data_IF_874877748940
#
_entry.id   IF_874877748940
#
_cell.length_a   1.000
_cell.length_b   1.000
_cell.length_c   1.000
_cell.angle_alpha   90.00
_cell.angle_beta   90.00
_cell.angle_gamma   90.00
#
_symmetry.space_group_name_H-M   'P 1'
#
loop_
_entity.id
_entity.type
_entity.pdbx_description
1 polymer ?
#
# COMPACT_ATOMS: atom_id res chain seq x y z
N UNK A 1 -24.13 39.45 25.06
CA UNK A 1 -23.11 39.50 23.71
C UNK A 1 -22.65 37.55 23.57
N UNK A 2 -23.96 37.00 24.32
CA UNK A 2 -23.41 35.49 24.64
C UNK A 2 -24.34 34.56 23.53
N UNK A 3 -24.94 35.12 22.67
CA UNK A 3 -25.73 34.14 22.07
C UNK A 3 -24.88 33.85 20.58
N UNK A 4 -24.61 34.42 20.13
CA UNK A 4 -23.85 34.85 18.72
C UNK A 4 -22.38 33.49 18.92
N UNK A 5 -21.86 33.39 19.66
CA UNK A 5 -20.85 31.94 19.90
C UNK A 5 -21.48 30.70 19.78
N UNK A 6 -22.45 30.38 20.69
CA UNK A 6 -23.17 29.09 20.48
C UNK A 6 -23.81 28.48 19.01
N UNK A 7 -24.26 29.70 18.48
CA UNK A 7 -24.81 29.96 16.76
C UNK A 7 -23.67 29.19 15.68
N UNK A 8 -22.77 29.33 16.57
CA UNK A 8 -21.26 29.45 15.78
C UNK A 8 -20.90 28.13 15.70
N UNK A 9 -20.44 27.93 16.95
CA UNK A 9 -20.56 26.00 17.33
C UNK A 9 -21.35 24.82 16.88
N UNK A 10 -22.60 25.33 17.05
CA UNK A 10 -23.78 24.54 16.65
C UNK A 10 -23.75 24.38 14.86
N UNK A 11 -23.43 25.24 14.24
CA UNK A 11 -23.26 25.32 12.92
C UNK A 11 -21.80 24.60 12.25
N UNK A 12 -21.02 25.21 12.93
CA UNK A 12 -19.32 23.71 12.28
C UNK A 12 -20.00 22.42 13.22
N UNK A 13 -20.53 22.39 14.28
CA UNK A 13 -20.16 20.60 14.42
C UNK A 13 -21.42 19.87 13.18
N UNK A 14 -22.82 20.55 13.14
CA UNK A 14 -23.70 20.20 11.37
C UNK A 14 -22.39 20.00 10.73
N UNK A 15 -21.81 21.19 10.26
CA UNK A 15 -21.19 21.04 8.98
C UNK A 15 -19.97 20.10 9.15
N UNK A 16 -19.45 19.49 10.60
CA UNK A 16 -18.58 17.55 10.49
C UNK A 16 -19.20 17.06 10.75
N UNK A 17 -20.86 16.61 10.89
CA UNK A 17 -21.60 15.43 11.01
C UNK A 17 -22.03 15.34 9.47
N UNK A 18 -22.10 16.53 8.82
CA UNK A 18 -22.41 16.53 7.03
C UNK A 18 -21.01 15.88 6.34
N UNK A 19 -20.10 16.43 6.94
CA UNK A 19 -18.28 15.66 6.06
C UNK A 19 -18.61 14.23 6.16
N UNK A 20 -18.66 14.05 7.74
CA UNK A 20 -18.60 12.83 7.99
C UNK A 20 -19.29 11.86 7.42
N UNK A 21 -20.58 12.07 6.98
CA UNK A 21 -21.89 11.61 6.57
C UNK A 21 -21.33 11.35 4.80
N UNK A 22 -21.23 12.40 4.18
CA UNK A 22 -20.50 12.20 2.96
C UNK A 22 -19.37 11.33 2.86
N UNK A 23 -18.22 11.17 3.92
CA UNK A 23 -17.36 10.43 4.06
C UNK A 23 -17.74 8.87 3.84
N UNK A 24 -18.58 8.34 4.66
CA UNK A 24 -19.22 7.09 4.98
C UNK A 24 -19.54 6.95 3.66
N UNK A 25 -20.70 7.50 3.33
CA UNK A 25 -21.73 6.99 1.36
C UNK A 25 -20.15 6.65 0.54
N UNK A 26 -19.19 7.73 0.66
CA UNK A 26 -18.33 7.20 -0.26
C UNK A 26 -17.33 5.92 0.00
N UNK A 27 -17.50 5.90 1.07
CA UNK A 27 -16.85 4.60 1.62
C UNK A 27 -17.35 3.36 1.09
N UNK A 28 -18.74 3.33 1.96
CA UNK A 28 -19.85 2.60 1.20
C UNK A 28 -19.76 2.10 -0.30
N UNK A 29 -19.56 2.99 -1.36
CA UNK A 29 -19.43 2.73 -2.40
C UNK A 29 -18.49 1.72 -2.74
N UNK A 30 -17.14 1.83 -1.95
CA UNK A 30 -16.03 1.47 -2.22
C UNK A 30 -16.28 0.28 -1.86
N UNK A 31 -16.89 0.12 -0.69
CA UNK A 31 -17.12 -1.64 -0.10
C UNK A 31 -18.01 -2.28 -0.91
N UNK A 32 -19.09 -1.52 -1.72
CA UNK A 32 -19.68 -2.29 -2.83
C UNK A 32 -18.85 -2.85 -4.58
N UNK A 33 -18.13 -1.86 -4.43
CA UNK A 33 -16.92 -1.91 -5.77
C UNK A 33 -16.27 -3.19 -5.11
N UNK A 34 -15.41 -3.21 -4.15
CA UNK A 34 -15.02 -4.54 -4.16
C UNK A 34 -15.16 -5.54 -3.36
N UNK A 35 -16.36 -5.49 -3.17
CA UNK A 35 -16.79 -6.88 -3.28
C UNK A 35 -17.71 -7.47 -4.27
N UNK A 36 -18.03 -6.26 -5.53
CA UNK A 36 -18.01 -6.85 -7.11
C UNK A 36 -16.45 -7.54 -7.45
N UNK A 37 -15.91 -6.63 -7.37
CA UNK A 37 -14.40 -7.09 -7.95
C UNK A 37 -14.05 -8.74 -7.17
N UNK A 38 -14.49 -8.98 -5.87
CA UNK A 38 -13.81 -10.20 -5.43
C UNK A 38 -15.22 -11.00 -5.80
N UNK A 39 -15.79 -11.12 -5.88
CA UNK A 39 -17.01 -11.97 -6.38
C UNK A 39 -17.00 -12.40 -7.68
N UNK A 40 -16.37 -11.78 -8.59
CA UNK A 40 -15.44 -11.52 -10.02
C UNK A 40 -14.09 -12.42 -10.42
N UNK A 41 -13.08 -12.00 -9.57
CA UNK A 41 -12.43 -12.86 -9.31
C UNK A 41 -12.42 -14.09 -8.56
N UNK A 42 -13.32 -14.49 -7.69
CA UNK A 42 -13.82 -15.86 -7.33
C UNK A 42 -14.12 -16.31 -8.60
N UNK A 43 -15.06 -15.90 -9.43
CA UNK A 43 -15.42 -16.77 -10.18
C UNK A 43 -14.71 -17.00 -11.39
N UNK A 44 -13.64 -16.25 -11.61
CA UNK A 44 -12.88 -16.30 -12.55
C UNK A 44 -11.82 -17.76 -12.17
N UNK A 45 -11.33 -17.23 -10.91
CA UNK A 45 -10.45 -18.01 -10.20
C UNK A 45 -11.10 -19.73 -10.20
N UNK A 46 -12.36 -19.74 -9.83
CA UNK A 46 -13.32 -21.29 -10.38
C UNK A 46 -13.44 -21.64 -11.51
N UNK A 47 -13.62 -20.98 -12.31
CA UNK A 47 -13.36 -21.28 -13.96
C UNK A 47 -11.41 -21.85 -13.94
N UNK A 48 -10.74 -21.19 -13.59
CA UNK A 48 -9.22 -21.61 -13.92
C UNK A 48 -9.00 -23.11 -13.06
N UNK A 49 -9.60 -23.28 -11.71
CA UNK A 49 -9.68 -24.85 -10.64
C UNK A 49 -10.16 -25.69 -11.31
N UNK A 50 -11.74 -25.57 -12.20
CA UNK A 50 -11.57 -26.37 -13.03
C UNK A 50 -11.07 -27.21 -14.32
N UNK A 51 -10.54 -26.12 -14.59
CA UNK A 51 -9.73 -26.93 -15.51
C UNK A 51 -8.19 -27.12 -15.24
N UNK A 52 -7.12 -28.02 -15.27
CA UNK A 52 -6.08 -28.52 -15.10
C UNK A 52 -5.21 -27.86 -15.47
N UNK A 53 -5.77 -27.27 -17.35
CA UNK A 53 -4.53 -26.46 -18.04
C UNK A 53 -4.03 -25.15 -17.62
N UNK A 54 -4.84 -24.79 -16.46
CA UNK A 54 -4.31 -23.21 -15.44
C UNK A 54 -3.53 -23.60 -14.31
N UNK A 55 -3.23 -24.83 -13.97
CA UNK A 55 -2.33 -24.85 -13.09
C UNK A 55 -1.19 -24.32 -13.16
N UNK A 56 -1.02 -23.37 -11.92
CA UNK A 56 0.58 -22.75 -12.19
C UNK A 56 0.48 -21.55 -13.53
N UNK A 57 0.03 -21.28 -13.51
CA UNK A 57 -0.06 -20.32 -14.90
C UNK A 57 -0.39 -18.84 -14.02
N UNK A 58 -0.14 -17.74 -14.83
CA UNK A 58 0.16 -16.22 -14.20
C UNK A 58 -1.09 -16.24 -14.36
N UNK A 59 -2.44 -15.97 -15.20
CA UNK A 59 -3.20 -15.58 -14.86
C UNK A 59 -4.14 -16.11 -13.89
N UNK A 60 -4.10 -17.69 -13.21
CA UNK A 60 -4.78 -18.00 -11.89
C UNK A 60 -4.21 -17.22 -11.15
N UNK A 61 -2.87 -16.86 -10.96
CA UNK A 61 -2.03 -16.33 -9.97
C UNK A 61 -2.39 -14.89 -9.57
N UNK A 62 -2.98 -14.01 -10.58
CA UNK A 62 -3.56 -12.89 -10.74
C UNK A 62 -5.16 -13.12 -10.23
N UNK A 63 -5.55 -14.05 -10.78
CA UNK A 63 -6.95 -13.88 -9.68
C UNK A 63 -6.72 -14.20 -8.40
N UNK A 64 -6.02 -14.91 -8.02
CA UNK A 64 -5.37 -14.57 -6.35
C UNK A 64 -5.48 -13.74 -6.11
N UNK A 65 -4.38 -12.92 -6.55
CA UNK A 65 -3.82 -11.36 -6.16
C UNK A 65 -5.21 -10.60 -6.07
N UNK A 66 -5.89 -10.47 -7.00
CA UNK A 66 -6.76 -9.40 -6.90
C UNK A 66 -8.00 -9.85 -6.13
N UNK A 67 -7.64 -10.73 -5.82
CA UNK A 67 -8.78 -11.52 -4.27
C UNK A 67 -8.33 -11.05 -3.76
N UNK A 68 -7.20 -11.12 -2.91
CA UNK A 68 -6.13 -10.85 -1.46
C UNK A 68 -6.37 -9.58 -1.74
N UNK A 69 -6.21 -8.43 -2.52
CA UNK A 69 -5.93 -6.84 -2.47
C UNK A 69 -7.24 -6.77 -2.70
N UNK A 70 -8.51 -6.95 -3.28
CA UNK A 70 -9.78 -6.22 -3.12
C UNK A 70 -10.55 -6.73 -1.66
N UNK A 71 -10.44 -7.89 -0.91
CA UNK A 71 -10.51 -8.57 0.26
C UNK A 71 -9.62 -7.14 1.34
N UNK A 72 -8.77 -6.61 1.22
CA UNK A 72 -8.19 -5.57 2.26
C UNK A 72 -8.18 -4.41 1.73
N UNK A 73 -9.00 -4.20 1.12
CA UNK A 73 -9.68 -2.66 0.65
C UNK A 73 -10.83 -2.52 1.38
N UNK A 74 -11.86 -3.92 1.01
CA UNK A 74 -13.04 -3.98 1.58
C UNK A 74 -12.81 -3.79 3.03
N UNK A 75 -12.18 -5.07 3.92
CA UNK A 75 -12.21 -4.39 5.08
C UNK A 75 -11.59 -3.16 5.48
N UNK A 76 -10.35 -2.94 4.95
CA UNK A 76 -10.26 -1.16 5.15
C UNK A 76 -11.25 0.24 5.19
N UNK A 77 -11.99 -0.23 4.33
CA UNK A 77 -13.22 0.59 3.83
C UNK A 77 -14.53 0.54 5.22
N UNK A 78 -14.85 -0.99 5.43
CA UNK A 78 -15.82 -1.39 6.48
C UNK A 78 -15.13 -0.67 7.58
N UNK A 79 -13.70 -1.27 8.47
CA UNK A 79 -12.82 -0.58 9.23
C UNK A 79 -13.05 0.98 9.70
N UNK A 80 -13.02 1.49 8.50
CA UNK A 80 -13.20 3.53 8.32
C UNK A 80 -14.68 3.38 8.75
N UNK A 81 -15.62 3.09 8.27
CA UNK A 81 -16.77 3.10 8.16
C UNK A 81 -17.11 3.13 9.32
N UNK A 82 -16.69 2.09 10.13
CA UNK A 82 -17.13 1.91 11.94
C UNK A 82 -16.45 2.93 12.64
N UNK A 83 -15.13 3.27 12.39
CA UNK A 83 -14.66 4.67 12.86
C UNK A 83 -15.22 5.62 13.24
N UNK A 84 -15.33 5.85 12.16
CA UNK A 84 -16.92 7.23 11.85
C UNK A 84 -17.52 6.79 12.71
N UNK A 85 -18.47 5.74 12.53
CA UNK A 85 -19.75 5.81 12.84
C UNK A 85 -19.61 6.26 14.43
N UNK A 86 -18.63 5.47 15.07
CA UNK A 86 -18.30 5.42 16.51
C UNK A 86 -17.80 7.29 17.18
N UNK A 87 -17.52 7.74 16.37
CA UNK A 87 -17.04 9.42 16.18
C UNK A 87 -17.98 9.95 16.42
N UNK A 88 -19.17 9.86 15.55
CA UNK A 88 -20.40 10.12 15.42
C UNK A 88 -21.40 10.17 16.96
N UNK A 89 -21.72 8.81 17.34
CA UNK A 89 -22.12 8.43 17.90
C UNK A 89 -21.49 8.93 19.84
N UNK A 90 -20.44 9.13 19.62
CA UNK A 90 -19.59 9.45 20.52
C UNK A 90 -19.97 11.27 20.82
N UNK A 91 -19.94 11.63 20.32
CA UNK A 91 -19.87 13.24 19.82
C UNK A 91 -18.76 13.82 19.80
N UNK A 92 -17.43 12.72 19.75
CA UNK A 92 -16.18 13.58 19.36
C UNK A 92 -15.39 13.89 18.21
N UNK A 93 -16.60 14.80 17.61
CA UNK A 93 -16.17 15.47 16.21
C UNK A 93 -15.09 16.00 15.97
N UNK A 94 -13.73 16.47 17.03
CA UNK A 94 -12.75 16.84 16.65
C UNK A 94 -11.73 15.39 16.76
N UNK A 95 -12.04 14.50 17.09
CA UNK A 95 -11.22 13.29 16.25
C UNK A 95 -11.30 13.00 14.96
N UNK A 96 -12.11 13.72 14.15
CA UNK A 96 -12.52 13.72 12.43
C UNK A 96 -11.24 14.13 12.01
N UNK A 97 -11.36 15.46 12.07
CA UNK A 97 -10.07 16.33 12.03
C UNK A 97 -8.92 16.12 12.42
N UNK A 98 -8.40 14.80 12.98
CA UNK A 98 -7.30 14.41 13.47
C UNK A 98 -6.90 15.47 14.83
N UNK A 99 -5.96 15.07 15.62
CA UNK A 99 -4.97 16.21 16.29
C UNK A 99 -4.72 16.95 15.78
N UNK A 100 -3.85 17.38 14.99
CA UNK A 100 -3.09 17.99 13.83
C UNK A 100 -3.84 18.81 13.00
N UNK A 101 -3.88 20.10 12.56
CA UNK A 101 -4.16 20.90 11.57
C UNK A 101 -3.20 20.67 10.49
N UNK A 102 -2.60 19.97 10.81
CA UNK A 102 -1.09 19.86 9.37
C UNK A 102 -1.14 18.04 8.83
N UNK A 103 -1.91 17.88 7.43
CA UNK A 103 -1.86 16.51 7.29
C UNK A 103 -0.36 16.16 6.48
N UNK A 104 -0.02 15.63 6.55
CA UNK A 104 2.11 14.66 5.64
C UNK A 104 1.17 13.64 4.55
N UNK A 105 2.06 13.35 3.92
CA UNK A 105 1.70 12.64 2.60
C UNK A 105 3.66 11.93 2.59
N UNK A 106 3.63 10.67 2.91
CA UNK A 106 4.48 9.79 2.47
C UNK A 106 4.81 9.06 1.67
N UNK A 107 5.89 8.71 0.43
CA UNK A 107 5.70 8.04 -0.38
C UNK A 107 7.40 7.02 -0.15
N UNK A 108 6.72 6.37 -0.78
CA UNK A 108 7.35 4.73 -0.96
C UNK A 108 7.93 4.20 -2.22
N UNK A 109 8.99 4.07 -2.23
CA UNK A 109 9.87 3.43 -3.48
C UNK A 109 11.24 2.44 -3.37
N UNK A 110 11.49 1.83 -4.12
CA UNK A 110 12.54 0.85 -4.64
C UNK A 110 12.29 -0.18 -3.13
N UNK A 111 11.15 -0.87 -3.05
CA UNK A 111 10.93 -1.74 -2.18
C UNK A 111 11.89 -2.83 -3.02
N UNK A 112 12.51 -3.19 -1.66
CA UNK A 112 13.15 -4.26 -2.60
C UNK A 112 13.33 -5.71 -1.28
N UNK A 113 13.29 -6.85 -1.00
CA UNK A 113 12.73 -7.99 -0.30
C UNK A 113 14.24 -9.23 -0.65
N UNK A 114 15.15 -9.11 -0.25
CA UNK A 114 16.19 -9.95 -0.06
C UNK A 114 15.69 -11.62 0.06
N UNK A 115 16.23 -12.46 -0.81
CA UNK A 115 16.03 -13.50 -0.83
C UNK A 115 16.95 -14.25 -0.13
N UNK A 116 16.88 -15.37 0.82
CA UNK A 116 17.61 -16.57 1.36
C UNK A 116 19.03 -16.95 0.15
N UNK A 117 20.11 -17.31 0.79
CA UNK A 117 21.20 -17.17 -0.51
C UNK A 117 21.36 -18.65 -1.01
N UNK A 118 21.22 -19.69 -0.18
CA UNK A 118 20.60 -20.88 -0.35
C UNK A 118 19.62 -20.89 -1.22
N UNK A 119 18.37 -20.38 -1.49
CA UNK A 119 17.59 -20.28 -2.53
C UNK A 119 18.18 -19.73 -3.47
N UNK A 120 18.61 -18.62 -3.53
CA UNK A 120 19.24 -17.99 -4.72
C UNK A 120 20.14 -19.26 -5.35
N UNK A 121 20.81 -19.92 -4.59
CA UNK A 121 21.76 -20.35 -5.25
C UNK A 121 21.09 -21.75 -5.69
N UNK A 122 19.99 -22.37 -5.09
CA UNK A 122 19.44 -23.27 -5.90
C UNK A 122 18.16 -22.97 -7.41
N UNK A 123 18.27 -21.86 -7.65
CA UNK A 123 17.06 -21.18 -8.40
C UNK A 123 18.25 -21.04 -9.60
N UNK A 124 19.78 -20.28 -8.89
CA UNK A 124 20.58 -20.62 -10.07
C UNK A 124 21.43 -21.83 -10.86
N UNK A 125 20.98 -22.76 -10.31
CA UNK A 125 22.02 -24.11 -10.35
C UNK A 125 20.62 -24.78 -10.91
N UNK A 126 19.63 -25.15 -11.26
CA UNK A 126 18.64 -26.33 -11.82
C UNK A 126 18.77 -27.37 -11.89
N UNK A 127 20.61 -27.53 -11.93
CA UNK A 127 21.00 -29.25 -12.43
C UNK A 127 20.88 -30.26 -11.18
N UNK A 128 20.62 -29.58 -9.67
CA UNK A 128 20.54 -30.38 -8.33
C UNK A 128 19.73 -30.21 -7.56
N UNK A 129 18.74 -30.65 -8.00
CA UNK A 129 16.83 -30.52 -7.81
C UNK A 129 16.48 -29.82 -7.64
N UNK A 130 16.20 -28.71 -8.58
CA UNK A 130 15.95 -27.22 -8.73
C UNK A 130 13.71 -27.46 -8.15
N UNK A 131 13.88 -26.57 -7.21
CA UNK A 131 12.55 -26.15 -6.70
C UNK A 131 11.69 -26.35 -8.56
N UNK A 132 10.57 -27.29 -8.24
CA UNK A 132 9.90 -27.56 -9.12
C UNK A 132 8.34 -26.40 -8.89
N UNK A 133 8.84 -25.58 -7.81
CA UNK A 133 7.87 -24.52 -7.42
C UNK A 133 8.18 -23.09 -7.83
N UNK A 134 7.29 -21.65 -8.26
CA UNK A 134 7.36 -20.73 -8.06
C UNK A 134 7.19 -20.14 -7.17
N UNK A 135 7.84 -18.98 -6.88
CA UNK A 135 7.11 -18.34 -5.37
C UNK A 135 6.77 -16.75 -6.22
N UNK A 136 5.32 -16.42 -5.71
CA UNK A 136 5.07 -14.96 -6.03
C UNK A 136 4.91 -14.38 -4.67
N UNK A 137 4.89 -13.04 -4.94
CA UNK A 137 5.20 -11.87 -3.80
C UNK A 137 4.30 -10.67 -4.35
N UNK A 138 3.90 -10.18 -3.06
CA UNK A 138 3.21 -8.86 -3.61
C UNK A 138 3.16 -8.02 -2.15
N UNK A 139 3.44 -6.74 -1.89
CA UNK A 139 3.65 -6.36 -0.85
C UNK A 139 2.07 -5.18 -0.96
N UNK A 140 1.57 -4.94 0.33
CA UNK A 140 0.06 -3.89 0.92
C UNK A 140 0.83 -3.30 1.87
N UNK A 141 0.98 -1.52 1.42
CA UNK A 141 0.69 -0.55 2.10
C UNK A 141 -0.84 0.12 2.66
N UNK A 142 -0.75 -0.15 3.71
CA UNK A 142 -1.85 0.00 4.92
C UNK A 142 -2.18 1.37 5.69
N UNK A 143 -2.70 1.99 5.61
CA UNK A 143 -3.10 3.27 6.72
C UNK A 143 -4.61 3.38 6.56
N UNK A 144 -5.67 3.41 7.59
CA UNK A 144 -6.44 3.41 7.88
C UNK A 144 -7.21 2.53 6.79
N UNK A 145 -8.54 3.81 5.68
CA UNK A 145 -8.83 3.00 4.40
C UNK A 145 -7.84 3.01 3.16
N UNK A 146 -6.78 3.66 3.47
CA UNK A 146 -5.80 3.40 2.11
C UNK A 146 -5.73 1.74 2.07
N UNK A 147 -5.56 1.17 0.96
CA UNK A 147 -4.60 -0.17 0.85
C UNK A 147 -4.38 0.34 -0.63
N UNK A 148 -2.84 -0.09 -0.60
CA UNK A 148 -2.20 0.12 -2.19
C UNK A 148 -1.49 -0.78 -2.18
N UNK A 149 -1.35 -1.98 -3.08
CA UNK A 149 -0.78 -3.50 -3.96
C UNK A 149 0.84 -2.68 -4.72
N UNK A 150 1.66 -3.52 -4.19
CA UNK A 150 2.69 -2.73 -5.45
C UNK A 150 2.21 -4.24 -7.04
N UNK A 151 3.22 -4.27 -8.22
CA UNK A 151 2.91 -5.04 -8.73
C UNK A 151 3.34 -6.75 -7.72
N UNK A 152 2.76 -7.72 -8.75
CA UNK A 152 3.21 -9.10 -8.39
C UNK A 152 4.43 -9.08 -8.89
N UNK A 153 5.55 -9.79 -8.05
CA UNK A 153 6.41 -9.97 -8.65
C UNK A 153 6.97 -12.12 -8.36
N UNK A 154 7.36 -12.61 -9.36
CA UNK A 154 7.69 -14.02 -9.47
C UNK A 154 9.23 -14.14 -8.92
N UNK A 155 9.61 -15.31 -8.52
CA UNK A 155 10.88 -15.72 -8.24
C UNK A 155 11.28 -15.87 -9.52
N UNK A 156 10.97 -16.36 -10.66
CA UNK A 156 11.52 -16.60 -12.22
C UNK A 156 11.80 -15.28 -12.64
N UNK A 157 11.38 -14.08 -12.81
CA UNK A 157 11.12 -13.01 -13.61
C UNK A 157 11.56 -11.69 -12.87
N UNK A 158 11.75 -11.36 -11.38
CA UNK A 158 11.29 -10.18 -10.25
C UNK A 158 13.02 -10.63 -9.64
N UNK A 159 14.01 -11.36 -9.67
CA UNK A 159 14.95 -11.54 -9.18
C UNK A 159 16.19 -10.87 -9.54
N UNK A 160 16.75 -9.61 -8.92
CA UNK A 160 17.79 -8.52 -9.45
C UNK A 160 18.90 -9.67 -9.71
N UNK A 161 20.44 -9.89 -10.16
CA UNK A 161 21.62 -9.51 -9.68
C UNK A 161 22.18 -10.40 -8.59
N UNK A 162 21.83 -9.29 -7.40
CA UNK A 162 22.18 -9.49 -5.90
C UNK A 162 21.05 -10.17 -5.00
N UNK A 163 20.28 -10.71 -6.00
CA UNK A 163 19.34 -12.03 -4.93
C UNK A 163 18.05 -11.29 -4.38
N UNK A 164 17.74 -10.18 -5.01
CA UNK A 164 16.66 -9.71 -3.87
C UNK A 164 15.25 -9.48 -5.57
N UNK A 165 14.08 -9.21 -4.30
CA UNK A 165 12.89 -9.08 -5.67
C UNK A 165 12.98 -7.19 -5.56
N UNK A 166 12.68 -6.54 -6.43
CA UNK A 166 12.78 -5.13 -6.58
C UNK A 166 11.39 -4.95 -7.22
N UNK A 167 10.75 -4.09 -6.40
CA UNK A 167 9.31 -3.55 -6.86
C UNK A 167 9.60 -2.10 -7.21
N UNK A 168 9.08 -1.90 -8.35
CA UNK A 168 9.20 -0.42 -9.26
C UNK A 168 8.04 0.37 -9.15
N UNK A 169 7.50 -0.20 -7.72
CA UNK A 169 6.11 0.79 -7.48
C UNK A 169 6.72 2.25 -6.80
N UNK A 170 5.76 3.71 -7.12
CA UNK A 170 6.29 4.55 -6.58
C UNK A 170 4.38 4.55 -5.53
N UNK A 171 4.60 4.26 -4.48
CA UNK A 171 3.16 4.09 -3.44
C UNK A 171 3.62 5.82 -2.78
N UNK A 172 2.34 6.61 -3.01
CA UNK A 172 2.00 7.76 -1.99
C UNK A 172 0.87 7.54 -0.76
N UNK A 173 0.89 7.50 -0.12
CA UNK A 173 -0.17 7.55 1.24
C UNK A 173 -0.04 9.09 1.63
N UNK A 174 -1.35 9.73 1.72
CA UNK A 174 -1.67 10.97 2.00
C UNK A 174 -2.43 11.16 2.93
N UNK A 175 -2.47 12.51 3.36
CA UNK A 175 -3.69 12.37 4.85
C UNK A 175 -3.11 11.37 6.32
N UNK A 176 -2.09 11.77 5.96
CA UNK A 176 -1.35 11.56 7.64
C UNK A 176 -1.58 12.16 8.39
N UNK A 177 -2.11 11.78 9.59
CA UNK A 177 -1.29 12.30 11.17
C UNK A 177 -0.26 12.13 11.55
N UNK A 178 -0.23 13.37 12.42
CA UNK A 178 1.46 13.39 13.57
C UNK A 178 1.76 11.80 13.84
N UNK A 179 0.83 11.00 14.25
CA UNK A 179 0.70 10.17 14.97
C UNK A 179 0.57 8.57 13.85
N UNK A 180 1.17 8.96 12.99
CA UNK A 180 0.52 7.31 12.00
C UNK A 180 1.26 6.21 12.16
N UNK A 181 0.95 5.33 11.96
CA UNK A 181 1.35 3.90 11.72
C UNK A 181 1.06 3.70 10.63
N UNK A 182 1.81 3.38 9.55
CA UNK A 182 1.61 2.59 7.92
C UNK A 182 2.67 1.03 8.58
N UNK A 183 1.34 0.37 8.09
CA UNK A 183 1.81 -1.41 7.82
C UNK A 183 2.22 -1.45 6.32
N UNK A 184 3.10 -2.00 6.40
CA UNK A 184 3.77 -2.60 5.08
C UNK A 184 3.70 -4.17 5.55
N UNK A 185 2.89 -5.20 4.54
CA UNK A 185 2.57 -6.42 4.45
C UNK A 185 2.91 -7.07 2.97
N UNK A 186 3.42 -8.23 3.41
CA UNK A 186 4.12 -9.54 2.58
C UNK A 186 3.45 -10.47 1.95
N UNK A 187 2.71 -10.60 0.90
CA UNK A 187 2.09 -12.12 0.76
C UNK A 187 2.71 -12.57 0.01
N UNK A 188 3.27 -13.88 -0.32
CA UNK A 188 3.72 -15.07 -0.84
C UNK A 188 2.60 -15.54 -1.24
N UNK A 189 2.70 -16.59 -2.66
CA UNK A 189 1.91 -17.58 -2.97
C UNK A 189 3.00 -18.53 -3.70
N UNK A 190 3.19 -19.94 -3.14
CA UNK A 190 3.65 -20.98 -3.89
C UNK A 190 3.02 -21.90 -4.69
N UNK A 191 3.60 -21.99 -5.96
CA UNK A 191 2.66 -22.67 -6.65
C UNK A 191 3.60 -23.53 -8.07
N UNK A 192 3.13 -24.34 -8.50
CA UNK A 192 4.11 -25.46 -9.61
C UNK A 192 4.19 -24.36 -10.91
N UNK A 193 5.43 -24.81 -10.85
CA UNK A 193 5.89 -24.26 -12.76
C UNK A 193 4.76 -24.77 -13.08
N UNK A 194 4.88 -23.64 -14.41
CA UNK A 194 3.47 -24.15 -15.79
C UNK A 194 4.56 -24.92 -16.13
N UNK A 195 3.74 -26.20 -16.53
CA UNK A 195 4.51 -27.35 -17.32
C UNK A 195 3.84 -27.44 -18.68
N UNK A 196 2.91 -26.86 -19.08
CA UNK A 196 2.34 -26.82 -20.31
C UNK A 196 2.83 -25.64 -20.94
N UNK A 197 3.91 -25.95 -22.39
CA UNK A 197 4.53 -24.72 -22.50
C UNK A 197 3.03 -24.10 -23.56
N UNK A 198 3.36 -22.73 -23.32
CA UNK A 198 2.13 -21.47 -24.45
C UNK A 198 2.04 -22.46 -25.56
N UNK A 199 2.78 -22.75 -26.00
CA UNK A 199 2.34 -23.62 -27.62
C UNK A 199 1.67 -24.81 -27.13
N UNK A 200 1.75 -25.70 -26.57
CA UNK A 200 1.07 -27.02 -26.04
C UNK A 200 0.07 -27.03 -25.49
N UNK A 201 -0.66 -25.89 -24.54
CA UNK A 201 -1.55 -25.21 -23.61
C UNK A 201 -2.78 -24.45 -25.05
N UNK A 202 -2.44 -24.25 -26.49
CA UNK A 202 -3.35 -23.49 -26.74
C UNK A 202 -3.08 -24.52 -28.07
N UNK A 203 -2.89 -25.53 -28.04
CA UNK A 203 -2.61 -26.56 -29.66
C UNK A 203 -2.44 -25.36 -30.88
N UNK A 204 -1.58 -24.30 -30.83
CA UNK A 204 -0.78 -23.62 -31.56
C UNK A 204 -0.19 -24.94 -32.68
N UNK A 205 -0.65 -25.37 -33.68
CA UNK A 205 0.36 -25.76 -34.57
C UNK A 205 1.22 -25.19 -35.56
N UNK A 206 2.64 -25.31 -35.71
CA UNK A 206 3.24 -24.33 -36.23
C UNK A 206 2.57 -24.96 -37.86
N UNK A 207 1.91 -24.32 -38.11
CA UNK A 207 1.54 -24.43 -39.67
C UNK A 207 1.96 -23.11 -40.54
N UNK A 208 3.00 -23.58 -41.42
CA UNK A 208 3.32 -22.51 -41.88
C UNK A 208 3.11 -21.42 -43.06
N UNK A 209 1.27 -21.56 -42.36
CA UNK A 209 0.43 -20.40 -43.48
C UNK A 209 -0.82 -20.04 -42.69
N UNK A 210 -0.77 -18.39 -43.14
CA UNK A 210 -1.94 -17.99 -42.34
C UNK A 210 -1.96 -16.89 -41.21
N UNK A 211 -1.14 -15.72 -41.53
CA UNK A 211 -1.48 -14.32 -40.42
C UNK A 211 -2.94 -14.12 -40.36
N UNK A 212 -3.18 -13.78 -39.16
CA UNK A 212 -3.92 -13.26 -38.12
C UNK A 212 -4.69 -14.03 -37.34
N UNK A 213 -4.08 -14.26 -36.04
CA UNK A 213 -4.11 -14.99 -35.38
C UNK A 213 -3.88 -14.19 -33.86
N UNK A 214 -4.58 -13.23 -33.45
CA UNK A 214 -4.56 -12.16 -32.52
C UNK A 214 -3.82 -13.05 -30.88
N UNK A 215 -2.76 -12.71 -30.14
CA UNK A 215 -1.88 -12.96 -29.11
C UNK A 215 -2.54 -13.88 -28.13
N UNK A 216 -2.37 -14.44 -27.58
CA UNK A 216 -3.06 -14.75 -26.02
C UNK A 216 -3.52 -13.88 -25.44
N UNK A 217 -2.63 -12.96 -24.93
CA UNK A 217 -2.75 -11.49 -24.54
C UNK A 217 -3.85 -10.47 -24.53
N UNK A 218 -4.49 -10.75 -25.62
CA UNK A 218 -5.12 -10.28 -26.43
C UNK A 218 -6.83 -10.81 -25.62
N UNK A 219 -6.99 -11.85 -25.24
CA UNK A 219 -7.96 -13.27 -25.01
C UNK A 219 -7.91 -12.88 -23.77
N UNK A 220 -6.90 -12.77 -23.29
CA UNK A 220 -7.06 -12.50 -21.79
C UNK A 220 -7.47 -11.09 -20.87
N UNK A 221 -7.08 -9.97 -21.92
CA UNK A 221 -7.43 -8.53 -22.12
C UNK A 221 -8.70 -8.85 -22.81
N UNK A 222 -9.33 -9.45 -23.33
CA UNK A 222 -11.19 -9.59 -24.29
C UNK A 222 -11.38 -10.77 -23.39
N UNK A 223 -10.98 -11.12 -22.07
CA UNK A 223 -12.03 -11.88 -21.06
C UNK A 223 -11.46 -11.01 -19.89
N UNK A 224 -11.17 -9.70 -19.43
CA UNK A 224 -10.68 -8.55 -18.52
C UNK A 224 -11.78 -7.83 -19.56
N UNK A 225 -12.06 -7.48 -20.58
CA UNK A 225 -12.88 -6.42 -21.45
C UNK A 225 -13.96 -7.11 -21.18
N UNK A 226 -14.47 -8.64 -21.26
CA UNK A 226 -15.69 -8.70 -21.24
C UNK A 226 -16.35 -9.00 -19.81
N UNK A 227 -15.63 -9.09 -19.08
CA UNK A 227 -15.51 -8.42 -16.99
C UNK A 227 -15.95 -6.85 -16.58
N UNK A 228 -16.02 -6.37 -18.07
CA UNK A 228 -16.75 -4.75 -17.66
C UNK A 228 -17.53 -4.97 -17.87
N UNK A 229 -18.05 -4.56 -16.50
CA UNK A 229 -19.48 -4.33 -15.48
C UNK A 229 -20.33 -3.90 -16.53
N UNK A 230 -21.85 -5.62 -16.37
CA UNK A 230 -23.04 -4.40 -16.87
C UNK A 230 -23.27 -4.61 -15.43
N UNK A 231 -24.07 -3.10 -14.94
CA UNK A 231 -24.83 -2.59 -14.02
C UNK A 231 -26.05 -3.56 -13.41
N UNK A 232 -26.23 -4.77 -14.14
CA UNK A 232 -27.26 -5.32 -13.52
C UNK A 232 -26.90 -6.54 -13.29
N UNK A 233 -26.32 -7.38 -12.05
CA UNK A 233 -26.23 -8.74 -11.77
C UNK A 233 -26.88 -8.54 -9.98
N UNK A 234 -27.96 -9.36 -9.90
CA UNK A 234 -28.12 -9.18 -8.89
C UNK A 234 -27.71 -9.19 -7.45
N UNK A 235 -27.80 -8.99 -6.00
CA UNK A 235 -27.47 -9.28 -4.74
C UNK A 235 -26.36 -10.41 -5.13
N UNK A 236 -24.82 -10.39 -5.42
CA UNK A 236 -24.21 -11.34 -5.16
C UNK A 236 -24.34 -11.96 -3.62
N UNK A 237 -24.96 -13.41 -3.37
CA UNK A 237 -25.23 -13.73 -2.36
C UNK A 237 -23.05 -14.21 -1.55
N UNK A 238 -23.11 -13.15 -0.64
CA UNK A 238 -21.61 -13.16 0.04
C UNK A 238 -21.02 -14.92 0.33
N UNK A 239 -22.04 -15.72 0.55
CA UNK A 239 -21.60 -17.35 0.80
C UNK A 239 -20.97 -17.88 0.26
N UNK A 240 -20.54 -17.88 -1.36
CA UNK A 240 -19.59 -18.71 -2.32
C UNK A 240 -18.09 -17.81 -2.39
N UNK A 241 -17.69 -16.57 -2.03
CA UNK A 241 -16.48 -15.84 -2.53
C UNK A 241 -15.27 -17.01 -1.65
N UNK A 242 -14.44 -16.91 -2.83
CA UNK A 242 -13.00 -18.22 -2.33
C UNK A 242 -12.45 -16.92 -1.71
N UNK A 243 -11.48 -17.72 -0.66
CA UNK A 243 -10.52 -16.72 -0.01
C UNK A 243 -9.25 -17.01 -0.82
N UNK A 244 -8.29 -16.02 -1.10
CA UNK A 244 -7.25 -16.19 -2.14
C UNK A 244 -6.30 -17.13 -1.41
N UNK A 245 -5.19 -17.49 -1.61
CA UNK A 245 -3.62 -18.73 -1.41
C UNK A 245 -2.64 -17.80 -1.32
N UNK A 246 -2.84 -16.26 -1.36
CA UNK A 246 -1.98 -15.88 -0.95
C UNK A 246 -1.88 -15.53 0.82
N UNK A 247 -0.98 -16.07 1.22
CA UNK A 247 -0.27 -15.91 2.70
C UNK A 247 0.60 -14.69 3.57
N UNK A 248 -0.10 -14.42 4.38
CA UNK A 248 0.84 -13.21 4.84
C UNK A 248 2.43 -13.55 5.29
N UNK A 249 3.33 -13.46 4.83
CA UNK A 249 4.87 -13.89 5.04
C UNK A 249 5.67 -12.79 5.64
N UNK A 250 5.18 -11.80 6.37
CA UNK A 250 5.84 -10.86 6.81
C UNK A 250 5.13 -9.50 6.53
N UNK A 251 5.79 -8.87 7.98
CA UNK A 251 5.31 -7.13 7.77
C UNK A 251 6.29 -6.90 8.75
N UNK A 252 5.72 -4.95 8.70
CA UNK A 252 6.42 -4.26 9.35
C UNK A 252 5.58 -3.20 9.29
N UNK A 253 5.88 -1.75 10.26
CA UNK A 253 5.69 -0.86 10.58
C UNK A 253 6.83 0.27 10.26
N UNK A 254 5.87 1.25 9.41
CA UNK A 254 6.26 2.42 9.35
C UNK A 254 5.77 4.03 10.06
N UNK A 255 6.54 4.50 11.33
CA UNK A 255 6.06 5.13 12.05
C UNK A 255 7.24 6.40 11.50
N UNK A 256 6.89 7.72 12.61
CA UNK A 256 7.58 9.09 12.68
C UNK A 256 9.31 8.64 12.64
N UNK A 257 9.29 7.28 14.09
CA UNK A 257 10.86 7.09 14.84
C UNK A 257 11.50 6.65 13.40
N UNK A 258 10.77 5.71 11.89
CA UNK A 258 11.85 4.89 11.42
C UNK A 258 11.57 5.48 9.74
N UNK A 259 11.31 6.90 10.00
CA UNK A 259 11.09 7.47 8.93
C UNK A 259 12.85 7.80 7.97
N UNK A 260 13.81 7.96 8.75
CA UNK A 260 15.23 7.87 8.66
C UNK A 260 15.73 6.48 8.23
N UNK A 261 15.14 5.55 8.37
CA UNK A 261 15.41 3.85 8.25
C UNK A 261 15.47 3.45 6.70
N UNK A 262 16.46 2.71 5.95
CA UNK A 262 16.49 2.43 4.57
C UNK A 262 16.12 0.90 4.94
N UNK A 263 16.53 0.68 6.03
CA UNK A 263 16.36 -0.94 6.06
C UNK A 263 15.41 -1.39 7.29
N UNK A 264 14.48 -2.11 6.82
CA UNK A 264 13.17 -2.67 8.23
C UNK A 264 13.50 -4.08 8.48
N UNK A 265 13.38 -4.90 9.20
CA UNK A 265 12.73 -5.97 9.76
C UNK A 265 11.57 -6.53 9.09
N UNK A 266 11.69 -7.37 8.82
CA UNK A 266 9.87 -8.51 8.69
C UNK A 266 9.67 -8.98 9.52
N UNK A 267 8.74 -9.03 10.89
CA UNK A 267 8.13 -9.87 11.68
C UNK A 267 7.31 -10.84 11.30
N UNK A 268 7.36 -11.78 11.71
CA UNK A 268 6.37 -12.87 11.27
C UNK A 268 6.57 -13.85 10.03
N UNK A 269 8.49 -13.76 9.94
CA UNK A 269 8.78 -14.48 8.13
C UNK A 269 8.69 -15.60 8.67
N UNK A 270 7.73 -16.92 7.89
CA UNK A 270 7.93 -18.17 8.26
C UNK A 270 9.38 -18.65 7.96
N UNK A 271 9.72 -19.93 8.56
CA UNK A 271 11.41 -20.35 8.24
C UNK A 271 10.97 -21.32 6.72
N UNK A 272 10.30 -21.27 6.77
CA UNK A 272 10.29 -21.90 5.11
C UNK A 272 9.98 -21.27 4.22
N UNK A 273 9.55 -19.74 4.59
CA UNK A 273 10.07 -18.85 3.24
C UNK A 273 11.17 -18.42 2.81
N UNK A 274 11.56 -18.13 1.36
CA UNK A 274 12.46 -17.77 0.81
C UNK A 274 13.28 -16.31 0.91
N UNK A 275 12.17 -15.82 1.70
CA UNK A 275 12.87 -14.39 2.26
C UNK A 275 13.70 -14.62 3.10
N UNK A 276 14.85 -13.17 3.25
CA UNK A 276 16.20 -13.77 4.22
C UNK A 276 15.17 -12.62 5.58
N UNK A 277 14.10 -11.99 5.47
CA UNK A 277 13.77 -11.35 6.95
C UNK A 277 14.01 -9.92 7.13
N UNK A 278 14.53 -9.42 5.86
CA UNK A 278 14.42 -8.16 5.79
C UNK A 278 14.20 -7.52 4.53
N UNK A 279 13.54 -5.89 4.86
CA UNK A 279 13.02 -5.55 3.53
C UNK A 279 13.44 -3.98 3.69
N UNK A 280 14.29 -3.47 2.28
CA UNK A 280 14.88 -2.26 2.06
C UNK A 280 13.97 -1.36 1.08
N UNK A 281 13.92 0.03 1.53
CA UNK A 281 12.64 1.23 0.92
C UNK A 281 13.40 2.02 0.77
N UNK A 282 12.86 3.72 0.01
CA UNK A 282 13.09 4.62 0.27
C UNK A 282 11.86 5.33 0.80
N UNK A 283 11.73 6.30 1.90
CA UNK A 283 11.00 6.89 2.21
C UNK A 283 10.77 8.58 2.00
N UNK A 284 10.03 9.06 1.29
CA UNK A 284 10.01 10.28 1.17
C UNK A 284 8.77 11.11 1.52
N UNK A 285 8.95 12.08 2.64
CA UNK A 285 8.20 12.53 3.29
C UNK A 285 8.13 13.91 3.27
N UNK A 286 6.88 14.25 2.86
CA UNK A 286 5.91 15.69 2.01
C UNK A 286 4.87 16.46 3.37
N UNK A 287 5.20 17.39 3.96
CA UNK A 287 3.96 17.68 4.86
C UNK A 287 3.70 19.41 4.49
N UNK A 288 2.16 19.36 4.31
CA UNK A 288 1.06 20.48 3.64
C UNK A 288 1.06 21.01 5.32
N UNK A 289 2.47 21.74 5.79
CA UNK A 289 1.66 22.72 7.24
C UNK A 289 1.84 24.24 7.00
N UNK A 290 0.64 24.30 7.34
CA UNK A 290 0.28 25.80 7.24
C UNK A 290 0.59 26.61 8.33
N UNK A 291 1.00 26.05 9.00
CA UNK A 291 1.70 26.12 10.48
C UNK A 291 2.70 27.88 10.01
N UNK A 292 2.43 28.64 10.51
CA UNK A 292 3.31 30.51 10.33
C UNK A 292 3.15 31.20 12.31
N UNK A 293 3.95 30.67 12.80
CA UNK A 293 4.23 30.91 14.21
C UNK A 293 5.42 32.09 13.92
N UNK A 294 5.63 32.80 15.02
CA UNK A 294 6.78 33.59 15.32
C UNK A 294 6.98 33.92 16.62
N UNK A 295 8.17 33.93 17.25
CA UNK A 295 8.56 33.85 18.49
C UNK A 295 10.02 33.57 18.99
N UNK A 296 10.34 34.24 19.86
CA UNK A 296 11.64 33.99 20.62
C UNK A 296 11.81 32.01 20.87
N UNK A 297 12.63 31.61 20.77
CA UNK A 297 13.29 30.15 20.86
C UNK A 297 14.53 30.01 21.00
N UNK A 298 14.79 29.84 22.70
CA UNK A 298 16.02 29.07 23.46
C UNK A 298 15.95 27.71 22.74
N UNK A 299 17.57 27.51 21.87
CA UNK A 299 18.21 26.51 21.27
C UNK A 299 19.46 25.75 22.64
N UNK A 300 20.05 25.27 22.24
CA UNK A 300 21.47 24.49 22.57
C UNK A 300 21.92 24.27 21.37
N UNK A 301 23.06 24.70 21.19
CA UNK A 301 24.13 24.55 20.36
C UNK A 301 26.01 24.09 20.55
N UNK A 302 26.35 22.92 20.08
CA UNK A 302 27.35 22.90 20.28
C UNK A 302 28.35 22.69 19.35
N UNK A 303 29.92 23.72 19.55
CA UNK A 303 30.56 23.94 18.43
C UNK A 303 31.71 23.19 19.39
N UNK A 304 32.68 22.66 18.28
CA UNK A 304 33.89 22.04 18.82
C UNK A 304 34.16 21.64 20.65
N UNK A 305 33.16 20.78 21.14
CA UNK A 305 32.77 20.17 22.40
C UNK A 305 32.24 21.77 23.59
N UNK A 306 32.01 22.83 23.24
CA UNK A 306 31.77 24.01 23.62
C UNK A 306 30.09 23.96 23.54
N UNK A 307 29.13 23.80 24.59
CA UNK A 307 27.75 24.05 24.44
C UNK A 307 27.44 25.34 24.93
N UNK A 308 26.47 26.48 24.11
CA UNK A 308 25.81 27.66 24.51
C UNK A 308 24.38 27.31 24.26
N UNK A 309 23.23 28.02 24.95
CA UNK A 309 22.03 28.42 24.74
C UNK A 309 21.98 29.79 24.05
N UNK A 310 21.08 29.40 23.01
CA UNK A 310 21.24 30.70 22.10
C UNK A 310 19.06 31.30 22.33
N UNK A 311 19.08 32.44 22.23
CA UNK A 311 17.84 33.11 22.35
C UNK A 311 17.48 33.51 20.92
N UNK A 312 17.13 33.26 20.16
CA UNK A 312 16.55 33.89 18.85
C UNK A 312 15.07 34.07 18.42
N UNK A 313 15.14 35.32 17.54
CA UNK A 313 13.60 34.99 17.07
C UNK A 313 13.86 34.32 15.85
N UNK A 314 12.48 33.35 15.93
CA UNK A 314 12.61 32.49 14.88
C UNK A 314 11.12 32.49 14.13
N UNK A 315 10.83 32.65 12.80
CA UNK A 315 9.58 32.23 12.13
C UNK A 315 9.74 30.97 11.47
N UNK A 316 8.59 30.22 12.25
CA UNK A 316 7.87 28.52 11.82
C UNK A 316 6.99 28.75 10.37
N UNK A 317 7.57 28.90 9.41
CA UNK A 317 6.26 28.32 7.89
C UNK A 317 6.33 27.56 7.58
N UNK A 318 5.65 26.60 7.54
CA UNK A 318 5.60 25.38 7.02
C UNK A 318 6.35 24.04 7.89
N UNK A 319 7.21 23.45 7.18
CA UNK A 319 8.22 22.74 7.89
C UNK A 319 9.91 23.43 8.16
N UNK A 320 9.56 24.39 7.76
CA UNK A 320 10.90 24.89 8.22
C UNK A 320 10.93 26.24 9.70
N UNK A 321 12.21 26.05 10.24
CA UNK A 321 12.24 27.46 11.12
C UNK A 321 13.71 27.90 10.98
N UNK A 322 13.11 29.54 10.79
CA UNK A 322 14.12 30.42 9.95
C UNK A 322 14.56 31.34 11.69
N UNK A 323 15.60 31.07 12.02
CA UNK A 323 16.44 32.13 12.16
C UNK A 323 16.78 33.91 11.84
N UNK A 324 16.10 34.47 12.43
CA UNK A 324 16.08 36.38 11.97
C UNK A 324 17.42 36.25 13.42
N UNK A 325 18.20 36.65 12.19
CA UNK A 325 19.71 37.31 12.90
C UNK A 325 19.71 38.99 12.35
N UNK A 326 19.59 39.35 13.74
CA UNK A 326 19.41 41.21 13.49
C UNK A 326 21.49 41.47 13.36
N UNK A 327 21.92 41.93 12.41
CA UNK A 327 22.82 42.75 12.23
C UNK A 327 22.27 44.41 12.82
N UNK A 328 23.17 44.41 14.18
CA UNK A 328 23.16 45.95 14.18
C UNK A 328 23.98 46.37 13.72
N UNK A 329 23.86 47.44 12.67
CA UNK A 329 25.12 48.46 12.41
C UNK A 329 25.88 48.82 13.31
N UNK A 330 27.21 48.44 13.41
CA UNK A 330 28.14 49.42 14.54
C UNK A 330 28.52 50.25 13.90
N UNK A 331 27.93 51.30 14.40
CA UNK A 331 27.77 52.92 14.08
C UNK A 331 29.64 53.29 14.70
N UNK A 332 30.64 53.04 13.49
CA UNK A 332 31.52 53.66 14.14
C UNK A 332 32.02 55.05 14.17
N UNK A 333 31.90 55.88 15.66
CA UNK A 333 32.43 57.21 15.60
C UNK A 333 33.53 56.81 15.60
#
# INVERSE_FOLDING_TARGET
>A
MDDDDDDSELNSEVAIKSEITARINKLQEEVDEQMQRRAQASKALGICEAQNEFEGSYGRVEFERLLIEAHHKHNAANAEINRLKNIMARGHLDLFRGKSKSKGTISLSGVRLPLKSDFVKMLMNPGHGGDNYVHYFVCLVKYRSQVIATQMLSTLDGINRSGQLEFPNLIKIQDLDFDFQIYLEVYGLQTPKEVLTHEAKYHIRKDKSLFNLGTPLKKLKKMESKFVMTPNSNPVNSLNIKKSKFGMVGYTTITIDTLKSKSFKLEKVPSRSPLEGSLFMRLGVHSESNINNKGFLTYFTEVNGYGDWHRRWCVLRGEYIFFVFFFLPTLFM
#
